data_IF_264634994706
#
_entry.id   IF_264634994706
#
_cell.length_a   1.000
_cell.length_b   1.000
_cell.length_c   1.000
_cell.angle_alpha   90.00
_cell.angle_beta   90.00
_cell.angle_gamma   90.00
#
_symmetry.space_group_name_H-M   'P 1'
#
loop_
_entity.id
_entity.type
_entity.pdbx_description
1 polymer ?
#
# COMPACT_ATOMS: atom_id res chain seq x y z
N UNK A 1 14.91 -26.72 4.31
CA UNK A 1 15.18 -25.48 3.66
C UNK A 1 16.77 -25.11 3.73
N UNK A 2 17.48 -24.64 2.56
CA UNK A 2 18.71 -24.00 3.02
C UNK A 2 18.84 -23.01 4.19
N UNK A 3 19.62 -23.16 5.14
CA UNK A 3 20.49 -22.03 6.19
C UNK A 3 20.15 -21.23 5.69
N UNK A 4 19.17 -20.27 6.29
CA UNK A 4 19.27 -18.56 6.02
C UNK A 4 20.58 -17.81 6.85
N UNK A 5 20.83 -17.41 5.53
CA UNK A 5 22.54 -16.56 6.19
C UNK A 5 22.32 -15.50 6.94
N UNK A 6 23.95 -15.43 8.01
CA UNK A 6 23.39 -14.28 8.77
C UNK A 6 24.40 -13.27 8.46
N UNK A 7 24.43 -11.79 7.79
CA UNK A 7 25.29 -11.09 7.63
C UNK A 7 25.78 -10.03 9.25
N UNK A 8 26.90 -9.88 8.92
CA UNK A 8 27.17 -8.57 9.27
C UNK A 8 27.25 -7.63 8.87
N UNK A 9 26.73 -6.25 9.20
CA UNK A 9 26.07 -4.93 8.31
C UNK A 9 27.03 -4.34 7.10
N UNK A 10 28.42 -4.44 7.68
CA UNK A 10 29.29 -4.30 7.05
C UNK A 10 29.53 -4.91 5.85
N UNK A 11 29.62 -6.75 5.73
CA UNK A 11 29.66 -7.45 4.86
C UNK A 11 27.91 -7.47 3.79
N UNK A 12 26.94 -6.96 4.44
CA UNK A 12 25.96 -6.94 3.89
C UNK A 12 25.89 -5.57 3.35
N UNK A 13 26.27 -4.44 3.62
CA UNK A 13 26.34 -2.95 2.71
C UNK A 13 27.53 -3.30 1.99
N UNK A 14 28.06 -3.76 1.77
CA UNK A 14 29.68 -4.06 0.86
C UNK A 14 29.12 -4.61 0.02
N UNK A 15 28.19 -6.44 -0.01
CA UNK A 15 27.55 -7.18 -1.17
C UNK A 15 26.54 -6.71 -1.74
N UNK A 16 25.40 -5.61 -1.17
CA UNK A 16 25.01 -4.11 -1.69
C UNK A 16 25.38 -3.28 -2.93
N UNK A 17 26.70 -3.07 -2.93
CA UNK A 17 27.35 -2.06 -3.51
C UNK A 17 27.67 -2.95 -4.50
N UNK A 18 28.61 -4.16 -4.48
CA UNK A 18 29.02 -4.89 -5.96
C UNK A 18 27.66 -5.31 -6.80
N UNK A 19 26.71 -5.73 -6.20
CA UNK A 19 25.84 -6.03 -7.00
C UNK A 19 24.88 -4.76 -7.92
N UNK A 20 24.98 -3.60 -7.24
CA UNK A 20 24.75 -2.79 -7.83
C UNK A 20 25.64 -1.99 -9.76
N UNK A 21 26.40 -2.45 -9.18
CA UNK A 21 27.77 -2.90 -10.32
C UNK A 21 27.95 -3.63 -11.04
N UNK A 22 27.47 -4.77 -10.81
CA UNK A 22 27.55 -6.18 -11.28
C UNK A 22 26.48 -6.04 -12.72
N UNK A 23 24.87 -5.58 -12.30
CA UNK A 23 23.71 -5.39 -13.04
C UNK A 23 23.32 -4.13 -13.84
N UNK A 24 24.11 -4.48 -15.41
CA UNK A 24 23.21 -3.67 -16.44
C UNK A 24 21.62 -4.18 -16.51
N UNK A 25 21.14 -3.58 -15.37
CA UNK A 25 19.55 -3.78 -15.40
C UNK A 25 19.13 -4.53 -13.88
N UNK A 26 20.09 -5.30 -13.48
CA UNK A 26 19.72 -6.08 -12.15
C UNK A 26 19.45 -5.14 -10.55
N UNK A 27 18.33 -4.14 -10.80
CA UNK A 27 18.22 -4.06 -8.87
C UNK A 27 17.81 -5.63 -8.59
N UNK A 28 18.64 -5.70 -7.20
CA UNK A 28 17.50 -6.64 -6.27
C UNK A 28 16.99 -6.14 -5.67
N UNK A 29 15.83 -7.26 -6.11
CA UNK A 29 14.02 -6.87 -5.50
C UNK A 29 14.38 -6.89 -4.08
N UNK A 30 14.76 -7.55 -3.62
CA UNK A 30 14.87 -7.29 -1.87
C UNK A 30 14.62 -6.01 -1.15
N UNK A 31 13.60 -6.17 -0.01
CA UNK A 31 13.05 -5.33 0.84
C UNK A 31 14.29 -5.59 2.12
N UNK A 32 14.43 -4.17 2.42
CA UNK A 32 14.90 -4.24 4.66
C UNK A 32 13.78 -4.32 5.45
N UNK A 33 13.48 -5.03 6.18
CA UNK A 33 12.82 -4.53 7.11
C UNK A 33 13.56 -4.38 8.67
N UNK A 34 13.39 -3.59 9.33
CA UNK A 34 14.16 -3.29 9.80
C UNK A 34 13.74 -3.81 11.65
N UNK A 35 13.82 -4.40 12.48
CA UNK A 35 13.32 -4.92 13.50
C UNK A 35 13.79 -4.31 14.82
N UNK A 36 14.57 -3.35 14.83
CA UNK A 36 15.49 -2.85 15.63
C UNK A 36 14.29 -1.68 16.83
N UNK A 37 14.70 -1.00 17.74
CA UNK A 37 13.89 0.16 18.43
C UNK A 37 14.00 1.22 17.49
N UNK A 38 12.92 2.23 17.50
CA UNK A 38 12.42 2.93 16.95
C UNK A 38 13.42 4.03 16.80
N UNK A 39 14.08 4.42 18.34
CA UNK A 39 15.03 5.21 18.54
C UNK A 39 16.45 4.45 17.83
N UNK A 40 16.86 3.84 17.77
CA UNK A 40 18.02 3.07 17.09
C UNK A 40 17.66 3.49 15.47
N UNK A 41 16.71 2.73 15.19
CA UNK A 41 16.06 3.25 13.46
C UNK A 41 16.35 4.65 13.51
N UNK A 42 16.05 5.87 14.07
CA UNK A 42 16.01 7.14 13.85
C UNK A 42 17.54 7.82 13.72
N UNK A 43 18.35 6.95 14.66
CA UNK A 43 19.66 7.43 14.84
C UNK A 43 20.73 6.90 13.38
N UNK A 44 19.79 5.96 12.78
CA UNK A 44 20.79 5.23 11.74
C UNK A 44 19.69 4.39 11.67
N UNK A 45 19.69 3.94 10.02
CA UNK A 45 19.12 2.99 9.43
C UNK A 45 19.69 2.80 7.81
N UNK A 46 19.46 1.41 7.15
CA UNK A 46 19.57 1.22 5.90
C UNK A 46 18.48 2.03 5.07
N UNK A 47 19.47 2.81 4.17
CA UNK A 47 18.44 3.19 2.95
C UNK A 47 17.15 2.95 2.55
N UNK A 48 15.98 3.01 2.63
CA UNK A 48 14.31 2.55 1.88
C UNK A 48 14.24 0.98 3.06
N UNK A 49 14.70 0.99 4.06
CA UNK A 49 14.30 -0.07 4.82
C UNK A 49 13.51 0.15 5.77
N UNK A 50 12.21 -0.62 6.22
CA UNK A 50 11.30 -0.09 7.27
C UNK A 50 10.75 -0.51 8.58
N UNK A 51 10.86 0.17 9.36
CA UNK A 51 10.96 -0.20 10.97
C UNK A 51 9.75 -0.95 11.23
N UNK A 52 10.03 -1.95 11.88
CA UNK A 52 8.64 -2.91 12.14
C UNK A 52 9.38 -2.94 13.31
N UNK A 53 8.48 -2.73 14.51
CA UNK A 53 9.61 -3.38 15.91
C UNK A 53 8.90 -5.18 15.57
N UNK A 54 9.94 -5.88 16.73
CA UNK A 54 9.57 -7.43 16.87
C UNK A 54 8.26 -7.53 16.99
N UNK A 55 8.02 -6.81 17.94
CA UNK A 55 6.20 -6.79 18.61
C UNK A 55 5.34 -6.72 17.67
N UNK A 56 5.55 -5.62 16.75
CA UNK A 56 4.23 -5.43 16.22
C UNK A 56 4.32 -6.12 14.37
N UNK A 57 5.09 -7.46 14.04
CA UNK A 57 5.48 -7.59 12.66
C UNK A 57 3.91 -8.45 12.62
N UNK A 58 3.76 -8.99 13.86
CA UNK A 58 2.58 -9.55 12.77
C UNK A 58 0.78 -8.71 12.65
N UNK A 59 0.73 -7.64 13.46
CA UNK A 59 -0.04 -6.24 13.19
C UNK A 59 -0.17 -5.49 12.22
N UNK A 60 1.44 -5.38 11.59
CA UNK A 60 2.20 -4.61 10.27
C UNK A 60 2.28 -5.49 9.06
N UNK A 61 1.71 -6.38 9.00
CA UNK A 61 2.26 -7.21 7.86
C UNK A 61 1.41 -6.68 6.38
N UNK A 62 0.25 -5.73 6.65
CA UNK A 62 0.21 -5.36 5.96
C UNK A 62 0.69 -3.58 5.24
N UNK A 63 2.47 -4.04 6.02
CA UNK A 63 3.16 -2.70 5.32
C UNK A 63 4.34 -3.56 4.62
N UNK A 64 3.93 -4.75 4.27
CA UNK A 64 4.77 -5.44 4.05
C UNK A 64 5.26 -5.96 2.99
N UNK A 65 6.34 -5.94 1.68
CA UNK A 65 5.53 -6.01 -0.23
C UNK A 65 5.20 -7.56 -0.14
N UNK A 66 4.73 -7.92 -1.52
CA UNK A 66 4.37 -8.63 -2.01
C UNK A 66 5.04 -10.34 -1.58
N UNK A 67 4.25 -11.56 -1.89
CA UNK A 67 5.05 -12.71 -0.54
C UNK A 67 6.23 -13.35 -1.78
N UNK A 68 6.15 -12.74 -3.24
CA UNK A 68 7.16 -12.86 -4.24
C UNK A 68 8.03 -12.00 -4.45
N UNK A 69 8.24 -10.97 -3.19
CA UNK A 69 9.52 -10.11 -2.65
C UNK A 69 10.54 -11.06 -1.46
N UNK A 70 11.48 -10.85 -2.74
CA UNK A 70 12.71 -11.60 -1.37
C UNK A 70 12.78 -10.37 -0.09
N UNK A 71 13.20 -10.76 1.43
CA UNK A 71 13.23 -9.73 2.74
C UNK A 71 14.72 -9.88 3.18
N UNK A 72 15.47 -8.87 3.35
CA UNK A 72 16.21 -9.14 4.27
C UNK A 72 15.73 -8.40 5.64
N UNK A 73 16.32 -8.97 6.91
CA UNK A 73 15.83 -8.59 8.18
C UNK A 73 16.56 -8.03 8.84
N UNK A 74 16.76 -6.89 9.39
CA UNK A 74 17.89 -6.21 9.75
C UNK A 74 17.16 -6.28 11.53
N UNK A 75 18.20 -6.87 11.93
CA UNK A 75 18.14 -6.63 13.88
C UNK A 75 19.43 -6.71 14.39
N UNK A 76 19.46 -6.09 15.94
CA UNK A 76 20.45 -5.32 16.72
C UNK A 76 20.92 -6.92 17.24
N UNK A 77 22.64 -6.60 17.27
CA UNK A 77 23.42 -7.51 17.97
C UNK A 77 22.96 -7.99 19.49
N UNK A 78 22.08 -7.31 20.07
CA UNK A 78 22.16 -7.07 21.88
C UNK A 78 20.64 -6.72 22.34
N UNK A 79 20.00 -7.39 21.53
CA UNK A 79 18.34 -7.61 21.89
C UNK A 79 19.06 -9.13 22.78
N UNK A 80 19.09 -8.75 24.14
CA UNK A 80 19.60 -10.28 24.70
C UNK A 80 17.51 -10.98 25.44
N UNK A 81 18.49 -12.07 25.85
CA UNK A 81 16.85 -12.99 26.14
C UNK A 81 15.88 -12.60 27.48
N UNK A 82 16.19 -11.75 27.57
CA UNK A 82 14.99 -11.44 28.59
C UNK A 82 13.82 -11.06 28.23
N UNK A 83 12.91 -10.78 26.87
CA UNK A 83 11.88 -10.87 27.04
C UNK A 83 11.34 -12.08 26.41
N UNK A 84 10.45 -13.05 27.18
CA UNK A 84 10.01 -14.06 26.85
C UNK A 84 8.35 -13.50 26.16
N UNK A 85 8.93 -13.22 25.08
CA UNK A 85 7.60 -12.67 23.90
C UNK A 85 7.09 -14.27 23.99
N UNK A 86 6.45 -14.83 24.59
CA UNK A 86 5.20 -15.65 23.60
C UNK A 86 4.76 -15.93 22.25
N UNK A 87 5.42 -15.34 21.27
CA UNK A 87 4.82 -14.94 20.01
C UNK A 87 3.81 -15.83 19.66
N UNK A 88 4.66 -17.56 19.84
CA UNK A 88 3.81 -18.69 20.00
C UNK A 88 2.24 -18.69 20.09
N UNK A 89 1.99 -17.96 21.64
CA UNK A 89 0.85 -18.42 22.09
C UNK A 89 -0.50 -17.31 21.33
N UNK A 90 0.06 -16.40 20.29
CA UNK A 90 -1.27 -15.82 20.10
C UNK A 90 -1.96 -16.55 18.70
N UNK A 91 -1.07 -17.48 17.97
CA UNK A 91 -1.99 -18.31 17.18
C UNK A 91 -2.74 -19.43 18.03
N UNK A 92 -3.97 -19.33 18.32
CA UNK A 92 -4.91 -20.68 18.18
C UNK A 92 -5.17 -20.97 16.47
N UNK A 93 -4.21 -22.11 16.42
CA UNK A 93 -3.75 -22.65 15.52
C UNK A 93 -3.18 -24.74 15.55
N UNK A 94 -3.43 -25.34 16.37
CA UNK A 94 -2.90 -26.54 16.70
C UNK A 94 -1.86 -27.04 15.21
N UNK A 95 -2.03 -26.39 13.98
CA UNK A 95 -0.96 -26.71 12.84
C UNK A 95 0.57 -26.66 13.40
N UNK A 96 0.66 -25.50 14.54
CA UNK A 96 2.30 -25.33 14.78
C UNK A 96 3.17 -26.20 14.86
N UNK A 97 3.00 -27.26 15.56
CA UNK A 97 4.14 -28.47 15.95
C UNK A 97 4.69 -28.92 14.55
N UNK A 98 4.38 -28.93 13.70
CA UNK A 98 5.32 -29.04 12.46
C UNK A 98 6.91 -28.23 12.14
N UNK A 99 6.20 -27.38 12.49
CA UNK A 99 7.50 -26.10 12.07
C UNK A 99 8.55 -26.23 12.68
N UNK A 100 8.89 -26.55 14.41
CA UNK A 100 9.59 -26.30 15.24
C UNK A 100 10.86 -27.22 14.96
N UNK A 101 10.25 -28.82 14.24
CA UNK A 101 11.43 -29.31 14.30
C UNK A 101 12.79 -29.32 12.45
N UNK A 102 11.77 -28.14 12.08
CA UNK A 102 12.49 -27.68 10.04
C UNK A 102 13.85 -26.72 10.76
N UNK A 103 13.46 -26.13 12.29
CA UNK A 103 14.35 -24.85 11.94
C UNK A 103 15.28 -24.83 12.63
N UNK A 104 16.00 -26.06 13.33
CA UNK A 104 17.12 -26.58 14.28
C UNK A 104 18.39 -26.09 13.41
N UNK A 105 18.62 -25.70 11.83
CA UNK A 105 19.42 -25.20 11.25
C UNK A 105 20.09 -23.65 11.44
N UNK A 106 19.14 -23.09 12.35
CA UNK A 106 19.69 -21.67 12.53
C UNK A 106 20.01 -22.00 14.16
N UNK A 107 21.34 -22.25 13.86
CA UNK A 107 22.65 -22.61 15.78
C UNK A 107 21.78 -21.39 16.21
N UNK A 108 21.74 -22.30 17.31
CA UNK A 108 20.46 -21.78 18.02
C UNK A 108 21.52 -20.40 19.09
N UNK A 109 22.75 -19.95 18.76
CA UNK A 109 23.08 -18.80 19.73
C UNK A 109 23.26 -17.31 19.33
N UNK A 110 23.10 -17.05 18.14
CA UNK A 110 23.30 -16.10 17.21
C UNK A 110 22.41 -14.94 16.80
N UNK A 111 20.93 -15.42 17.23
CA UNK A 111 19.35 -15.10 17.17
C UNK A 111 18.76 -14.77 18.24
N UNK A 112 18.27 -13.78 18.38
CA UNK A 112 17.54 -13.23 19.67
C UNK A 112 16.16 -14.04 19.20
N UNK A 113 15.71 -14.59 20.38
CA UNK A 113 14.23 -15.60 20.31
C UNK A 113 13.41 -14.86 19.99
N UNK A 114 12.82 -13.69 20.27
CA UNK A 114 11.81 -12.30 19.78
C UNK A 114 12.11 -12.15 18.13
N UNK A 115 13.43 -11.93 18.06
CA UNK A 115 13.22 -11.77 16.24
C UNK A 115 13.28 -13.08 15.28
N UNK A 116 13.79 -14.26 15.98
CA UNK A 116 13.40 -15.93 15.58
C UNK A 116 11.80 -15.53 15.43
N UNK A 117 11.17 -15.64 16.53
CA UNK A 117 9.84 -15.54 16.17
C UNK A 117 9.15 -14.82 15.16
N UNK A 118 9.08 -13.56 14.72
CA UNK A 118 8.94 -12.86 13.98
C UNK A 118 9.27 -12.78 12.50
N UNK A 119 10.62 -13.44 12.42
CA UNK A 119 11.08 -14.24 11.29
C UNK A 119 10.01 -15.28 10.73
N UNK A 120 9.97 -16.47 11.94
CA UNK A 120 8.72 -17.35 11.78
C UNK A 120 7.47 -17.10 11.49
N UNK A 121 7.25 -15.87 12.04
CA UNK A 121 5.49 -15.71 11.09
C UNK A 121 6.24 -14.80 10.00
N UNK A 122 7.05 -14.27 9.01
CA UNK A 122 7.19 -14.00 7.75
C UNK A 122 6.75 -15.55 7.20
N UNK A 123 7.93 -16.37 7.40
CA UNK A 123 7.89 -17.71 6.79
C UNK A 123 6.50 -18.52 6.81
N UNK A 124 5.97 -18.35 7.81
CA UNK A 124 5.09 -19.29 7.80
C UNK A 124 4.01 -18.32 7.42
N UNK A 125 3.83 -17.06 6.75
CA UNK A 125 3.19 -16.35 6.07
C UNK A 125 3.37 -16.36 4.84
N UNK A 126 4.36 -16.55 4.17
CA UNK A 126 4.73 -17.21 2.77
C UNK A 126 5.69 -16.46 2.46
N UNK A 127 6.31 -15.50 2.95
CA UNK A 127 7.68 -14.34 2.43
C UNK A 127 8.82 -15.61 2.67
N UNK A 128 9.42 -14.72 1.32
CA UNK A 128 11.12 -15.32 1.28
C UNK A 128 11.93 -14.90 1.95
N UNK A 129 12.62 -15.17 3.08
CA UNK A 129 13.15 -14.29 3.96
C UNK A 129 14.88 -14.51 3.42
N UNK A 130 15.64 -14.09 2.95
CA UNK A 130 16.90 -14.19 2.05
C UNK A 130 18.20 -14.21 2.94
N UNK A 131 17.91 -13.38 4.38
CA UNK A 131 18.96 -12.90 5.25
C UNK A 131 18.57 -12.72 6.31
N UNK A 132 19.22 -12.30 7.59
CA UNK A 132 19.60 -11.48 8.66
C UNK A 132 20.86 -11.12 8.60
N UNK A 133 20.58 -9.83 8.84
CA UNK A 133 21.48 -8.58 8.74
C UNK A 133 21.71 -8.38 10.54
N UNK A 134 22.72 -8.45 11.09
CA UNK A 134 23.27 -7.97 12.38
C UNK A 134 23.52 -6.74 12.48
N UNK A 135 23.14 -5.84 13.22
CA UNK A 135 23.39 -4.43 12.96
C UNK A 135 24.61 -4.42 14.17
N UNK A 136 25.70 -5.27 14.08
CA UNK A 136 26.99 -4.87 14.85
C UNK A 136 27.95 -3.31 14.47
N UNK A 137 27.91 -2.80 15.80
CA UNK A 137 28.22 -1.54 15.31
C UNK A 137 29.31 -1.39 14.87
N UNK A 138 29.22 -0.30 13.22
CA UNK A 138 29.81 0.37 12.75
C UNK A 138 30.53 1.09 13.09
N UNK A 139 31.90 0.93 14.05
CA UNK A 139 32.31 1.93 14.62
C UNK A 139 32.03 3.65 14.01
N UNK A 140 32.54 4.40 14.76
CA UNK A 140 32.07 5.92 14.75
C UNK A 140 32.92 6.40 13.20
N UNK A 141 33.96 5.63 13.47
CA UNK A 141 35.44 6.33 12.18
C UNK A 141 34.85 5.26 10.68
N UNK A 142 34.24 4.42 10.83
CA UNK A 142 33.11 4.17 9.73
C UNK A 142 32.06 4.50 9.39
N UNK A 143 31.11 4.80 9.77
CA UNK A 143 30.16 5.88 9.56
C UNK A 143 30.53 7.31 8.58
N UNK A 144 31.26 7.48 8.92
CA UNK A 144 31.77 8.48 8.20
C UNK A 144 32.32 8.36 6.78
N UNK A 145 32.41 7.20 6.51
CA UNK A 145 32.77 6.51 4.89
C UNK A 145 31.55 6.63 3.72
N UNK A 146 32.31 7.72 2.77
CA UNK A 146 31.59 7.95 1.70
C UNK A 146 30.45 6.77 1.62
N UNK A 147 31.23 5.52 1.34
CA UNK A 147 30.53 4.45 0.55
C UNK A 147 29.22 4.18 1.35
N UNK A 148 29.25 4.12 3.51
CA UNK A 148 27.93 3.88 4.00
C UNK A 148 27.47 5.41 4.37
N UNK A 149 27.77 6.04 4.21
CA UNK A 149 26.74 7.94 3.80
C UNK A 149 25.77 7.44 2.78
N UNK A 150 26.34 6.93 1.85
CA UNK A 150 24.87 6.60 0.54
C UNK A 150 23.83 5.78 0.85
N UNK A 151 24.80 4.80 1.57
CA UNK A 151 23.85 3.49 1.79
C UNK A 151 22.89 3.31 3.10
N UNK A 152 23.68 4.51 3.80
CA UNK A 152 22.45 4.82 5.58
C UNK A 152 22.08 6.08 5.62
N UNK A 153 20.53 6.16 6.28
CA UNK A 153 20.22 7.51 6.72
C UNK A 153 19.43 7.66 7.98
N UNK A 154 19.34 8.65 8.06
CA UNK A 154 19.02 9.12 9.41
C UNK A 154 17.66 9.95 9.46
N UNK A 155 17.60 10.12 10.62
CA UNK A 155 15.53 9.94 11.14
C UNK A 155 14.58 9.40 10.50
N UNK A 156 12.98 10.17 10.76
CA UNK A 156 12.03 9.18 10.26
C UNK A 156 11.56 9.13 9.64
N UNK A 157 12.19 9.02 8.04
CA UNK A 157 12.15 8.75 6.62
C UNK A 157 11.03 7.02 6.92
N UNK A 158 9.98 7.06 6.42
CA UNK A 158 9.05 6.32 6.20
C UNK A 158 9.16 5.55 5.00
N UNK A 159 9.75 4.26 4.68
CA UNK A 159 10.03 3.77 3.28
C UNK A 159 8.57 2.70 3.02
N UNK A 160 7.59 3.18 2.02
CA UNK A 160 6.78 2.49 1.94
C UNK A 160 7.32 1.06 0.98
N UNK A 161 7.38 -0.01 1.12
CA UNK A 161 7.79 -1.14 0.87
C UNK A 161 6.95 -2.48 0.51
N UNK A 162 5.88 -1.70 0.31
CA UNK A 162 4.75 -2.57 -0.11
C UNK A 162 4.38 -1.88 -1.57
N UNK A 163 3.03 -2.68 -2.34
CA UNK A 163 3.01 -2.18 -3.44
C UNK A 163 1.50 -2.04 -3.56
N UNK A 164 1.17 -1.33 -4.58
CA UNK A 164 -0.17 -1.17 -4.90
C UNK A 164 -0.33 -2.56 -5.38
N UNK A 165 -2.04 -2.82 -5.92
CA UNK A 165 -2.83 -3.93 -6.50
C UNK A 165 -1.72 -4.05 -7.83
N UNK A 166 -1.18 -4.97 -7.92
CA UNK A 166 -0.48 -4.87 -9.30
C UNK A 166 -1.32 -4.62 -10.65
N UNK A 167 -2.46 -4.63 -10.90
CA UNK A 167 -3.02 -4.10 -11.91
C UNK A 167 -2.86 -2.62 -11.94
N UNK A 168 -3.17 -1.95 -10.47
CA UNK A 168 -3.29 -0.75 -10.23
C UNK A 168 -2.01 -0.32 -11.00
N UNK A 169 -1.03 -0.60 -10.38
CA UNK A 169 0.52 -0.20 -10.60
C UNK A 169 0.85 -0.11 -11.94
N UNK A 170 0.61 -1.54 -12.58
CA UNK A 170 0.62 -1.65 -14.35
C UNK A 170 -0.27 -0.59 -15.22
N UNK A 171 -1.25 0.06 -14.61
CA UNK A 171 -2.12 0.64 -15.45
C UNK A 171 -2.34 2.12 -15.06
N UNK A 172 -1.80 2.89 -13.74
CA UNK A 172 -1.95 4.13 -13.84
C UNK A 172 -1.61 5.50 -14.33
N UNK A 173 -0.02 5.22 -15.51
CA UNK A 173 -0.15 5.92 -16.08
C UNK A 173 -1.33 6.26 -17.27
N UNK A 174 -1.51 5.27 -17.56
CA UNK A 174 -2.81 5.13 -18.34
C UNK A 174 -4.00 5.85 -17.78
N UNK A 175 -4.09 5.73 -16.85
CA UNK A 175 -5.64 6.62 -16.06
C UNK A 175 -5.50 8.29 -16.19
N UNK A 176 -3.99 8.64 -15.34
CA UNK A 176 -3.73 10.14 -15.13
C UNK A 176 -3.36 10.25 -16.35
N UNK A 177 -2.93 9.64 -17.61
CA UNK A 177 -3.00 10.29 -18.86
C UNK A 177 -4.19 10.69 -19.15
N UNK A 178 -5.48 10.08 -19.00
CA UNK A 178 -6.83 10.00 -19.88
C UNK A 178 -7.56 11.10 -18.84
N UNK A 179 -7.20 10.97 -17.53
CA UNK A 179 -7.85 12.31 -16.68
C UNK A 179 -7.32 13.68 -16.96
N UNK A 180 -5.57 13.41 -17.41
CA UNK A 180 -5.21 14.68 -17.40
C UNK A 180 -6.01 15.10 -18.84
N UNK A 181 -5.57 14.12 -20.43
CA UNK A 181 -6.65 14.41 -21.39
C UNK A 181 -8.04 15.13 -21.07
N UNK A 182 -8.70 14.81 -20.45
CA UNK A 182 -10.15 14.76 -20.16
C UNK A 182 -10.25 16.25 -19.53
N UNK A 183 -9.55 16.27 -18.58
CA UNK A 183 -9.64 17.56 -17.77
C UNK A 183 -9.26 18.72 -18.30
N UNK A 184 -7.59 18.25 -18.66
CA UNK A 184 -6.96 19.77 -19.38
C UNK A 184 -7.24 20.20 -20.26
N UNK A 185 -7.40 19.11 -21.27
CA UNK A 185 -7.41 19.66 -22.83
C UNK A 185 -8.92 19.95 -22.94
N UNK A 186 -9.70 19.93 -22.48
CA UNK A 186 -11.18 19.89 -23.01
C UNK A 186 -12.16 20.74 -21.99
N UNK A 187 -11.65 21.51 -21.09
CA UNK A 187 -12.09 22.34 -20.38
C UNK A 187 -11.38 24.16 -20.69
N UNK A 188 -12.14 24.45 -21.40
CA UNK A 188 -11.47 25.87 -22.17
C UNK A 188 -11.70 26.57 -20.39
N UNK A 189 -12.29 26.45 -19.99
CA UNK A 189 -13.40 27.06 -18.43
C UNK A 189 -12.70 27.27 -16.88
N UNK A 190 -11.77 25.58 -17.07
CA UNK A 190 -11.31 25.54 -15.76
C UNK A 190 -9.85 26.46 -15.26
N UNK A 191 -10.33 27.33 -14.12
CA UNK A 191 -9.28 28.13 -13.76
C UNK A 191 -8.28 27.40 -12.75
N UNK A 192 -7.35 26.75 -13.92
CA UNK A 192 -5.98 26.41 -13.21
C UNK A 192 -5.58 27.53 -12.36
N UNK A 193 -5.41 27.07 -11.08
CA UNK A 193 -4.44 28.07 -9.82
C UNK A 193 -3.29 27.49 -10.74
N UNK A 194 -2.75 29.17 -11.08
CA UNK A 194 -1.16 29.20 -11.38
C UNK A 194 -0.52 28.97 -9.98
N UNK A 195 -0.14 28.29 -9.40
CA UNK A 195 0.64 28.34 -8.28
C UNK A 195 2.11 29.34 -8.39
N UNK A 196 2.43 30.80 -8.76
CA UNK A 196 3.81 31.24 -8.39
C UNK A 196 4.54 30.24 -7.01
N UNK A 197 5.13 29.21 -7.14
CA UNK A 197 6.24 28.40 -6.35
C UNK A 197 7.40 30.12 -6.38
N UNK A 198 7.63 30.35 -5.14
CA UNK A 198 8.11 31.43 -4.96
C UNK A 198 9.69 30.26 -4.33
N UNK A 199 11.01 30.42 -5.98
CA UNK A 199 11.89 30.04 -5.28
C UNK A 199 13.01 31.07 -6.29
N UNK A 200 14.39 30.98 -5.79
CA UNK A 200 15.13 31.54 -5.72
C UNK A 200 15.33 33.03 -7.03
N UNK A 201 16.07 34.01 -7.17
CA UNK A 201 15.99 34.50 -8.31
C UNK A 201 17.41 34.18 -9.62
N UNK A 202 17.23 33.16 -10.07
CA UNK A 202 17.98 32.91 -11.28
C UNK A 202 17.15 31.61 -11.84
N UNK A 203 16.26 30.95 -11.22
CA UNK A 203 15.57 29.96 -12.58
C UNK A 203 14.71 30.54 -13.07
N UNK A 204 14.37 30.33 -14.49
CA UNK A 204 13.45 30.73 -15.61
C UNK A 204 12.44 29.74 -15.11
N UNK A 205 11.49 30.29 -14.55
CA UNK A 205 10.03 29.66 -13.66
C UNK A 205 9.44 29.45 -15.15
N UNK A 206 9.39 27.95 -14.80
CA UNK A 206 8.16 27.41 -16.07
C UNK A 206 6.79 27.84 -14.69
N UNK A 207 6.05 28.14 -14.74
CA UNK A 207 4.67 28.00 -13.86
C UNK A 207 4.58 26.65 -13.79
N UNK A 208 4.41 26.32 -12.47
CA UNK A 208 3.98 24.65 -12.29
C UNK A 208 2.33 24.44 -12.24
N UNK A 209 1.56 24.13 -12.97
CA UNK A 209 0.29 23.61 -13.38
C UNK A 209 -0.04 22.62 -12.10
N UNK A 210 -1.27 22.35 -11.61
CA UNK A 210 -1.46 21.59 -10.10
C UNK A 210 -2.91 21.15 -10.48
N UNK A 211 -3.12 19.92 -11.21
CA UNK A 211 -4.28 19.49 -11.57
C UNK A 211 -4.60 18.27 -10.10
N UNK A 212 -5.60 18.80 -9.38
CA UNK A 212 -6.18 17.91 -8.18
C UNK A 212 -6.93 16.86 -8.30
N UNK A 213 -6.77 15.47 -8.39
CA UNK A 213 -7.38 14.40 -8.85
C UNK A 213 -7.67 13.80 -7.45
N UNK A 214 -9.83 13.83 -7.29
CA UNK A 214 -10.39 12.46 -6.43
C UNK A 214 -10.31 11.33 -6.94
N UNK A 215 -10.23 10.26 -6.05
CA UNK A 215 -9.92 8.84 -6.38
C UNK A 215 -11.22 8.19 -5.05
N UNK A 216 -12.13 7.76 -4.89
CA UNK A 216 -13.10 6.94 -4.33
C UNK A 216 -12.22 5.14 -4.04
N UNK A 217 -11.55 4.78 -3.06
CA UNK A 217 -11.27 3.41 -2.99
C UNK A 217 -12.20 2.71 -1.86
N UNK A 218 -13.36 1.75 -2.75
CA UNK A 218 -14.43 0.96 -1.80
C UNK A 218 -14.13 -0.19 -1.53
N UNK A 219 -14.08 -0.43 -0.40
CA UNK A 219 -13.76 -1.46 0.21
C UNK A 219 -12.39 -1.66 0.14
N UNK A 220 -11.63 -0.62 0.67
CA UNK A 220 -10.04 -0.17 0.95
C UNK A 220 -9.27 -1.14 1.33
N UNK A 221 -9.83 -1.76 2.31
CA UNK A 221 -8.84 -2.64 3.10
C UNK A 221 -7.74 -2.01 4.31
N UNK A 222 -6.64 -2.36 3.64
CA UNK A 222 -4.96 -1.77 4.54
C UNK A 222 -4.88 -0.79 3.61
N UNK A 223 -5.61 -0.12 3.09
CA UNK A 223 -5.52 1.22 2.08
C UNK A 223 -4.47 1.65 1.43
N UNK A 224 -3.55 -0.22 1.08
CA UNK A 224 -2.32 0.36 -0.04
C UNK A 224 -2.44 1.36 -0.94
N UNK A 225 -3.37 0.90 -2.14
CA UNK A 225 -3.81 1.73 -3.02
C UNK A 225 -3.97 3.37 -3.07
N UNK A 226 -4.79 3.71 -1.62
CA UNK A 226 -4.93 5.19 -1.70
C UNK A 226 -3.78 5.56 -1.55
N UNK A 227 -2.65 5.07 -0.20
CA UNK A 227 -1.52 5.30 0.31
C UNK A 227 -0.62 5.50 -1.25
N UNK A 228 -0.60 4.66 -1.77
CA UNK A 228 0.62 4.45 -3.03
C UNK A 228 -0.03 5.91 -4.21
N UNK A 229 -1.36 5.75 -4.43
CA UNK A 229 -1.74 7.11 -4.87
C UNK A 229 -1.59 8.49 -4.40
N UNK A 230 -1.75 8.81 -2.79
CA UNK A 230 -1.58 10.20 -2.60
C UNK A 230 0.12 10.45 -2.39
N UNK A 231 0.89 9.39 -2.30
CA UNK A 231 2.24 9.81 -2.65
C UNK A 231 2.75 9.71 -3.76
N UNK A 232 2.24 9.61 -4.91
CA UNK A 232 2.10 9.64 -6.24
C UNK A 232 2.54 11.49 -6.58
N UNK A 233 3.48 11.83 -6.69
CA UNK A 233 4.20 12.99 -7.34
C UNK A 233 4.43 12.78 -8.90
N UNK A 234 3.15 12.64 -10.05
CA UNK A 234 3.26 12.24 -11.28
C UNK A 234 2.99 13.54 -11.75
N UNK A 235 4.08 13.76 -13.31
CA UNK A 235 3.65 15.36 -13.86
C UNK A 235 3.59 14.51 -15.27
N UNK A 236 2.77 15.07 -16.04
CA UNK A 236 2.77 15.28 -17.65
C UNK A 236 2.91 16.01 -18.51
N UNK A 237 3.51 16.14 -19.41
CA UNK A 237 4.09 17.66 -20.21
C UNK A 237 3.04 17.43 -21.52
N UNK A 238 2.19 18.30 -21.62
CA UNK A 238 0.99 18.52 -22.53
C UNK A 238 1.70 18.40 -24.17
N UNK A 239 1.08 18.09 -25.11
CA UNK A 239 1.99 18.66 -26.37
C UNK A 239 2.20 19.78 -26.88
N UNK A 240 0.74 20.42 -26.91
CA UNK A 240 0.48 21.81 -27.08
C UNK A 240 1.45 22.52 -26.74
N UNK A 241 1.98 22.38 -25.57
CA UNK A 241 2.82 23.37 -24.65
C UNK A 241 3.60 22.87 -23.58
N UNK A 242 5.22 22.47 -24.56
CA UNK A 242 6.03 22.04 -23.86
C UNK A 242 6.73 22.64 -22.74
N UNK A 243 6.10 23.72 -22.46
CA UNK A 243 6.64 24.77 -21.40
C UNK A 243 6.26 24.03 -20.18
N UNK A 244 4.67 24.10 -20.41
CA UNK A 244 4.17 23.87 -18.76
C UNK A 244 3.77 22.50 -18.41
N UNK A 245 4.71 22.33 -17.11
CA UNK A 245 4.75 20.68 -16.84
C UNK A 245 3.83 21.16 -15.80
N UNK A 246 2.14 20.15 -15.81
CA UNK A 246 1.38 19.52 -15.31
C UNK A 246 1.49 18.59 -14.13
N UNK A 247 1.57 19.03 -13.07
CA UNK A 247 1.36 18.03 -11.54
C UNK A 247 0.19 17.61 -11.25
N UNK A 248 0.60 16.39 -11.30
CA UNK A 248 -0.98 15.23 -10.66
C UNK A 248 -0.94 14.94 -9.23
N UNK A 249 -2.13 15.59 -8.47
CA UNK A 249 -1.92 15.77 -7.02
C UNK A 249 -3.41 14.58 -6.75
N UNK A 250 -3.39 13.43 -6.06
CA UNK A 250 -4.25 12.67 -5.18
C UNK A 250 -4.91 13.14 -4.15
N UNK A 251 -6.15 13.38 -4.49
CA UNK A 251 -6.71 13.50 -2.68
C UNK A 251 -7.73 11.83 -2.42
N UNK A 252 -7.37 11.10 -1.77
CA UNK A 252 -8.03 9.87 -1.28
C UNK A 252 -8.85 9.68 -0.52
N UNK A 253 -9.96 8.87 -0.97
CA UNK A 253 -11.77 8.66 -0.39
C UNK A 253 -11.63 7.14 0.23
N UNK A 254 -11.36 7.11 1.03
CA UNK A 254 -11.80 5.29 1.16
C UNK A 254 -13.01 5.20 2.38
N UNK A 255 -13.75 3.85 1.95
CA UNK A 255 -14.49 3.57 2.41
C UNK A 255 -14.49 2.08 3.15
N UNK A 256 -14.64 1.87 4.53
CA UNK A 256 -14.50 -0.22 4.34
C UNK A 256 -15.33 -0.04 5.83
N UNK A 257 -15.88 -0.93 5.70
CA UNK A 257 -17.05 -1.68 6.77
C UNK A 257 -16.56 -2.03 7.91
N UNK A 258 -15.08 -2.58 7.72
CA UNK A 258 -14.04 -2.96 8.72
C UNK A 258 -13.63 -1.64 9.27
N UNK A 259 -13.60 -1.25 10.76
CA UNK A 259 -12.71 -0.64 11.00
C UNK A 259 -11.00 -0.98 11.19
N UNK A 260 -11.22 -1.66 11.22
CA UNK A 260 -9.72 -1.87 11.69
C UNK A 260 -9.07 -1.94 10.23
N UNK A 261 -9.30 -1.94 9.07
CA UNK A 261 -9.15 -1.81 8.19
C UNK A 261 -8.85 -0.20 8.00
N UNK A 262 -9.80 0.43 8.16
CA UNK A 262 -9.62 1.93 8.13
C UNK A 262 -8.37 2.01 9.56
N UNK A 263 -8.36 1.62 10.18
CA UNK A 263 -7.13 1.56 11.39
C UNK A 263 -5.60 1.91 11.06
N UNK A 264 -5.71 0.98 9.62
CA UNK A 264 -4.61 0.48 8.98
C UNK A 264 -3.80 1.12 7.59
N UNK A 265 -5.36 2.10 7.29
CA UNK A 265 -5.11 3.14 6.57
C UNK A 265 -4.40 4.39 7.45
N UNK A 266 -5.01 4.99 8.55
CA UNK A 266 -4.76 5.96 9.30
C UNK A 266 -3.40 6.12 9.88
N UNK A 267 -2.94 4.68 10.44
CA UNK A 267 -1.05 4.36 10.21
C UNK A 267 -0.41 4.12 9.36
N UNK A 268 -1.19 3.93 8.04
CA UNK A 268 0.19 4.33 7.03
C UNK A 268 -0.21 5.21 6.71
N UNK A 269 -1.25 6.14 6.45
CA UNK A 269 -1.06 7.69 6.13
C UNK A 269 -0.55 8.57 7.06
N UNK A 270 0.17 8.03 8.24
CA UNK A 270 0.87 9.34 9.49
C UNK A 270 1.83 8.86 9.05
N UNK A 271 2.35 7.83 8.78
CA UNK A 271 3.88 6.78 9.13
C UNK A 271 3.92 8.20 7.39
N UNK A 272 3.02 7.55 6.27
CA UNK A 272 3.68 8.20 5.37
C UNK A 272 3.73 9.90 4.97
N UNK A 273 3.49 10.49 6.17
CA UNK A 273 3.32 11.85 6.03
C UNK A 273 2.07 12.67 5.18
N UNK A 274 1.16 11.81 4.69
CA UNK A 274 -0.16 12.17 3.98
C UNK A 274 -1.42 12.09 4.33
N UNK A 275 -1.24 12.18 5.99
CA UNK A 275 -2.86 11.77 6.60
C UNK A 275 -4.05 12.80 6.03
N UNK A 276 -3.06 14.19 6.13
CA UNK A 276 -4.04 15.41 5.52
C UNK A 276 -4.70 15.18 4.52
N UNK A 277 -3.99 14.79 3.12
CA UNK A 277 -4.65 14.48 2.21
C UNK A 277 -5.76 13.38 1.71
N UNK A 278 -6.39 12.04 3.09
CA UNK A 278 -6.81 11.37 3.03
C UNK A 278 -8.23 11.58 3.89
N UNK A 279 -9.51 11.10 2.78
CA UNK A 279 -10.54 10.85 4.11
C UNK A 279 -11.12 9.85 3.88
N UNK A 280 -12.26 9.40 5.41
CA UNK A 280 -11.93 7.97 5.47
C UNK A 280 -13.62 7.73 6.14
N UNK A 281 -14.00 6.92 5.55
CA UNK A 281 -15.69 6.57 5.74
C UNK A 281 -15.77 5.60 6.27
N UNK A 282 -16.52 5.22 7.62
CA UNK A 282 -16.82 3.92 8.00
C UNK A 282 -18.15 3.39 7.48
N UNK A 283 -18.13 2.92 6.87
CA UNK A 283 -19.80 3.00 5.84
C UNK A 283 -19.53 1.56 5.04
N UNK A 284 -20.52 1.02 4.63
CA UNK A 284 -21.01 -0.47 4.20
C UNK A 284 -21.71 -0.20 2.58
N UNK A 285 -21.66 -0.74 2.02
CA UNK A 285 -22.82 -0.90 1.25
C UNK A 285 -23.76 -1.90 1.38
N UNK A 286 -24.99 -0.93 0.98
CA UNK A 286 -26.46 -2.04 1.54
C UNK A 286 -26.88 -2.81 0.25
N UNK A 287 -28.01 -3.55 0.57
CA UNK A 287 -28.81 -4.12 -0.40
C UNK A 287 -29.05 -3.33 -1.78
N UNK A 288 -28.83 -1.59 -1.33
CA UNK A 288 -29.65 -0.83 -3.20
C UNK A 288 -28.26 -0.42 -3.30
N UNK A 289 -26.62 -0.67 -3.21
CA UNK A 289 -25.65 -0.20 -3.48
C UNK A 289 -25.08 1.15 -2.98
N UNK A 290 -25.93 1.74 -1.99
CA UNK A 290 -25.81 3.03 -1.50
C UNK A 290 -24.90 2.79 -0.06
N UNK A 291 -24.37 3.97 0.10
CA UNK A 291 -23.49 3.59 1.40
C UNK A 291 -24.38 3.92 2.57
N UNK A 292 -24.00 3.06 2.97
CA UNK A 292 -25.12 3.32 5.02
C UNK A 292 -23.69 3.30 5.95
N UNK A 293 -23.95 4.28 7.26
CA UNK A 293 -22.68 4.88 7.97
C UNK A 293 -22.80 2.90 8.82
N UNK A 294 -21.72 2.86 9.92
CA UNK A 294 -22.16 1.46 10.26
C UNK A 294 -21.64 2.26 11.80
N UNK A 295 -23.07 2.01 12.29
CA UNK A 295 -23.50 2.49 13.71
C UNK A 295 -22.93 2.18 14.96
N UNK A 296 -22.44 0.91 14.88
CA UNK A 296 -21.64 -0.05 15.51
C UNK A 296 -19.96 0.21 15.46
N UNK A 297 -19.02 0.87 16.05
CA UNK A 297 -17.73 0.20 16.48
C UNK A 297 -18.04 -1.04 16.98
N UNK A 298 -18.05 -2.15 16.47
CA UNK A 298 -17.68 -3.55 16.92
C UNK A 298 -16.59 -3.70 17.37
N UNK A 299 -16.68 -3.68 19.16
CA UNK A 299 -15.22 -3.42 19.91
C UNK A 299 -14.34 -4.35 18.96
N UNK A 300 -13.46 -3.99 18.60
CA UNK A 300 -12.06 -4.87 17.67
C UNK A 300 -11.65 -5.77 18.90
N UNK A 301 -11.79 -5.26 20.04
CA UNK A 301 -10.90 -6.28 21.01
C UNK A 301 -11.57 -7.53 21.34
N UNK A 302 -12.54 -8.03 20.38
CA UNK A 302 -12.59 -9.86 20.21
C UNK A 302 -12.17 -10.22 19.57
N UNK A 303 -10.89 -9.50 18.55
CA UNK A 303 -9.93 -10.64 18.26
C UNK A 303 -8.77 -10.53 19.71
N UNK A 304 -8.34 -11.17 20.24
CA UNK A 304 -6.92 -11.34 20.85
C UNK A 304 -6.13 -10.63 19.89
N UNK A 305 -6.02 -9.85 19.42
CA UNK A 305 -4.82 -8.91 18.96
C UNK A 305 -4.13 -8.30 20.27
N UNK A 306 -3.55 -9.28 20.81
CA UNK A 306 -2.88 -9.50 22.17
C UNK A 306 -2.90 -7.62 22.84
N UNK A 307 -3.30 -7.35 23.80
CA UNK A 307 -2.86 -5.81 24.15
C UNK A 307 -2.14 -5.12 23.52
N UNK A 308 -2.60 -4.90 22.31
CA UNK A 308 -2.44 -3.71 21.79
C UNK A 308 -2.72 -2.63 21.99
N UNK A 309 -2.60 -2.14 23.65
CA UNK A 309 -2.70 -1.06 24.05
C UNK A 309 -2.24 -0.02 23.04
N UNK A 310 -3.54 0.37 22.34
CA UNK A 310 -3.69 1.15 21.12
C UNK A 310 -4.33 2.89 22.23
N UNK A 311 -3.53 3.40 23.13
CA UNK A 311 -4.39 3.93 24.22
C UNK A 311 -4.76 4.69 23.10
N UNK A 312 -6.27 5.07 24.01
CA UNK A 312 -7.29 6.07 22.95
C UNK A 312 -6.87 7.57 22.60
N UNK A 313 -5.41 7.99 23.06
CA UNK A 313 -4.93 9.18 22.41
C UNK A 313 -4.03 9.35 21.48
N UNK A 314 -4.33 8.66 20.28
CA UNK A 314 -3.41 9.20 19.02
C UNK A 314 -4.50 9.02 17.72
N UNK A 315 -5.42 9.45 17.76
CA UNK A 315 -5.88 10.01 16.77
C UNK A 315 -4.89 11.34 15.97
N UNK A 316 -4.05 11.18 15.20
CA UNK A 316 -3.52 12.75 14.64
C UNK A 316 -4.66 13.27 14.26
N UNK A 317 -4.96 14.90 15.09
CA UNK A 317 -5.91 15.68 15.02
C UNK A 317 -5.60 16.39 13.30
N UNK A 318 -4.53 15.68 12.31
CA UNK A 318 -4.70 16.39 10.56
C UNK A 318 -5.94 15.33 9.81
N UNK A 319 -6.05 14.22 9.91
CA UNK A 319 -6.46 13.14 9.20
C UNK A 319 -8.29 13.13 9.78
N UNK A 320 -9.09 13.44 8.53
CA UNK A 320 -10.22 13.62 8.47
C UNK A 320 -11.12 11.95 8.94
N UNK A 321 -11.12 11.49 9.61
CA UNK A 321 -11.89 10.52 10.01
C UNK A 321 -13.63 10.81 10.07
N UNK A 322 -14.21 10.34 8.81
CA UNK A 322 -15.99 10.67 8.84
C UNK A 322 -16.58 9.38 9.08
N UNK A 323 -16.81 9.95 10.71
CA UNK A 323 -18.28 8.86 11.44
C UNK A 323 -19.71 9.28 11.70
N UNK A 324 -20.46 8.38 10.96
CA UNK A 324 -21.84 9.12 11.13
C UNK A 324 -22.64 8.78 9.67
N UNK A 325 -23.89 9.57 10.23
CA UNK A 325 -24.93 9.57 9.14
C UNK A 325 -24.53 10.79 8.56
N UNK A 326 -24.27 11.89 8.11
CA UNK A 326 -24.01 12.92 8.37
C UNK A 326 -22.95 13.14 6.90
N UNK A 327 -22.16 12.67 7.00
CA UNK A 327 -20.45 12.60 6.13
C UNK A 327 -21.06 11.75 5.06
N UNK A 328 -21.85 10.34 5.41
CA UNK A 328 -22.05 9.33 4.41
C UNK A 328 -23.42 10.01 3.80
N UNK A 329 -24.10 10.75 4.16
CA UNK A 329 -24.99 11.04 3.40
C UNK A 329 -24.80 12.08 2.28
N UNK A 330 -23.42 13.40 3.28
CA UNK A 330 -23.20 14.12 1.88
C UNK A 330 -22.02 12.70 0.92
N UNK A 331 -21.86 12.24 0.92
CA UNK A 331 -20.92 11.60 -0.26
C UNK A 331 -21.67 11.24 -0.82
N UNK A 332 -23.06 10.52 -0.50
CA UNK A 332 -24.00 9.82 -0.91
C UNK A 332 -24.76 10.90 -1.81
N UNK A 333 -24.80 11.96 -1.49
CA UNK A 333 -25.21 13.41 -1.99
C UNK A 333 -24.45 14.00 -3.18
N UNK A 334 -23.37 13.50 -3.23
CA UNK A 334 -22.42 14.19 -4.12
C UNK A 334 -22.22 13.47 -5.85
N UNK A 335 -22.93 13.95 -6.53
CA UNK A 335 -23.13 14.20 -7.86
C UNK A 335 -21.86 14.50 -8.62
N UNK A 336 -21.31 13.61 -9.58
CA UNK A 336 -20.34 13.79 -10.61
C UNK A 336 -19.18 14.52 -9.39
N UNK A 337 -18.49 14.06 -8.32
CA UNK A 337 -17.31 14.22 -7.13
C UNK A 337 -16.13 14.02 -8.02
N UNK A 338 -16.05 12.55 -7.67
CA UNK A 338 -14.94 11.66 -8.24
C UNK A 338 -13.90 11.68 -9.79
N UNK A 339 -13.25 12.20 -9.90
CA UNK A 339 -12.64 11.26 -11.19
C UNK A 339 -11.90 10.36 -11.71
N UNK A 340 -11.42 9.17 -10.12
CA UNK A 340 -11.80 7.63 -9.63
C UNK A 340 -12.36 7.11 -9.28
N UNK A 341 -12.85 6.20 -9.33
CA UNK A 341 -13.68 5.10 -8.12
C UNK A 341 -12.74 3.69 -8.70
N UNK A 342 -12.22 3.34 -7.08
CA UNK A 342 -10.96 2.02 -7.41
C UNK A 342 -12.33 1.18 -6.85
N UNK A 343 -11.84 -0.22 -7.13
CA UNK A 343 -13.11 -1.56 -6.60
C UNK A 343 -12.24 -2.74 -6.82
N UNK A 344 -10.85 -3.02 -6.21
CA UNK A 344 -9.57 -4.13 -5.43
C UNK A 344 -9.91 -5.03 -4.95
N UNK A 345 -10.66 -6.28 -5.69
CA UNK A 345 -10.78 -7.23 -4.54
C UNK A 345 -12.14 -7.25 -3.81
N UNK A 346 -13.31 -6.45 -4.03
CA UNK A 346 -14.07 -6.34 -3.59
C UNK A 346 -15.13 -6.18 -4.59
N UNK A 347 -16.42 -6.64 -4.36
CA UNK A 347 -17.50 -6.98 -5.12
C UNK A 347 -18.82 -6.27 -4.69
N UNK A 348 -19.46 -5.90 -4.95
CA UNK A 348 -20.73 -5.38 -4.96
C UNK A 348 -21.63 -4.64 -6.22
N UNK A 349 -22.21 -5.29 -6.90
CA UNK A 349 -22.46 -4.93 -8.47
C UNK A 349 -24.17 -4.25 -7.86
N UNK A 350 -24.49 -4.15 -6.95
CA UNK A 350 -25.68 -3.21 -6.88
C UNK A 350 -24.96 -1.74 -6.61
N UNK A 351 -23.99 -1.50 -6.24
CA UNK A 351 -22.93 -0.27 -5.99
C UNK A 351 -22.54 0.05 -7.39
N UNK A 352 -22.93 -0.51 -8.34
CA UNK A 352 -21.90 -0.03 -9.68
C UNK A 352 -23.07 0.74 -10.19
N UNK A 353 -24.67 1.15 -10.36
CA UNK A 353 -25.53 2.35 -10.21
C UNK A 353 -25.00 3.50 -9.65
N UNK A 354 -24.60 3.24 -7.64
CA UNK A 354 -23.75 4.67 -7.46
C UNK A 354 -22.79 4.92 -7.78
N UNK A 355 -22.04 4.10 -7.89
CA UNK A 355 -20.74 4.50 -9.05
C UNK A 355 -20.83 5.49 -10.11
N UNK A 356 -21.68 5.42 -11.17
CA UNK A 356 -21.88 6.32 -11.86
C UNK A 356 -22.38 7.55 -11.46
N UNK A 357 -23.00 7.30 -10.33
CA UNK A 357 -23.48 8.94 -10.06
C UNK A 357 -22.47 9.51 -9.39
N UNK A 358 -21.76 9.23 -9.06
CA UNK A 358 -20.67 9.56 -7.93
C UNK A 358 -19.25 10.21 -8.92
N UNK A 359 -19.37 9.31 -9.69
CA UNK A 359 -17.92 9.50 -11.07
C UNK A 359 -18.31 10.90 -12.01
N UNK A 360 -17.34 11.97 -11.96
CA UNK A 360 -17.61 12.84 -12.89
C UNK A 360 -17.91 12.90 -14.09
N UNK A 361 -18.32 13.77 -14.77
CA UNK A 361 -17.95 13.71 -16.37
C UNK A 361 -16.40 13.23 -16.88
N UNK A 362 -16.27 12.42 -17.74
CA UNK A 362 -14.93 11.98 -18.22
C UNK A 362 -13.99 11.43 -16.93
N UNK A 363 -15.05 11.19 -16.02
CA UNK A 363 -14.74 10.18 -14.96
C UNK A 363 -13.98 8.70 -15.70
N UNK A 364 -13.36 7.90 -14.41
CA UNK A 364 -12.94 6.73 -14.75
C UNK A 364 -13.49 5.94 -13.38
N UNK A 365 -13.35 4.90 -14.25
CA UNK A 365 -13.75 3.28 -13.35
C UNK A 365 -12.61 2.37 -12.69
N UNK A 366 -11.70 1.98 -12.19
CA UNK A 366 -10.76 0.91 -12.04
C UNK A 366 -11.38 -0.37 -11.59
N UNK A 367 -11.23 -1.67 -11.60
CA UNK A 367 -12.34 -2.88 -11.03
C UNK A 367 -11.14 -3.44 -11.60
N UNK A 368 -10.61 -4.51 -9.97
CA UNK A 368 -9.71 -5.58 -10.31
C UNK A 368 -9.71 -6.66 -9.17
N UNK A 369 -10.86 -7.46 -9.51
CA UNK A 369 -11.51 -8.39 -8.85
C UNK A 369 -11.21 -9.57 -9.37
N UNK A 370 -12.03 -10.37 -9.08
CA UNK A 370 -11.62 -12.06 -8.79
C UNK A 370 -12.65 -12.38 -10.17
N UNK A 371 -12.43 -13.16 -11.40
CA UNK A 371 -13.11 -13.54 -12.29
C UNK A 371 -12.88 -15.14 -12.53
N UNK A 372 -14.38 -15.43 -13.07
CA UNK A 372 -14.66 -17.07 -13.31
C UNK A 372 -15.37 -17.37 -15.00
N UNK A 373 -14.84 -18.01 -16.11
CA UNK A 373 -15.79 -18.42 -16.90
C UNK A 373 -15.04 -19.32 -18.06
N UNK A 374 -15.07 -19.62 -19.09
CA UNK A 374 -14.62 -20.68 -20.12
C UNK A 374 -13.05 -19.94 -20.16
N UNK A 375 -12.32 -20.71 -20.62
CA UNK A 375 -11.25 -20.63 -20.44
C UNK A 375 -10.17 -20.35 -19.56
N UNK A 376 -10.93 -19.59 -18.23
CA UNK A 376 -10.06 -19.12 -17.37
C UNK A 376 -9.57 -20.16 -15.98
N UNK A 377 -8.44 -20.52 -15.57
CA UNK A 377 -7.83 -20.85 -14.64
C UNK A 377 -9.29 -21.15 -13.22
N UNK A 378 -9.48 -22.16 -12.65
CA UNK A 378 -10.21 -22.42 -11.75
C UNK A 378 -9.61 -22.56 -10.61
N UNK A 379 -10.30 -21.54 -9.68
CA UNK A 379 -10.37 -21.88 -8.27
C UNK A 379 -10.91 -21.86 -7.35
N UNK A 380 -10.72 -22.10 -5.91
CA UNK A 380 -11.37 -22.73 -5.04
C UNK A 380 -12.42 -21.46 -4.28
N UNK A 381 -11.38 -20.24 -4.12
CA UNK A 381 -12.02 -18.80 -3.23
C UNK A 381 -11.10 -17.90 -3.78
N UNK A 382 -12.21 -16.67 -4.33
CA UNK A 382 -13.83 -16.65 -3.78
C UNK A 382 -14.57 -17.14 -4.70
N UNK A 383 -15.77 -17.42 -4.18
CA UNK A 383 -16.89 -18.15 -4.95
C UNK A 383 -18.05 -17.52 -5.13
N UNK A 384 -19.01 -17.96 -5.83
CA UNK A 384 -20.72 -17.65 -5.79
C UNK A 384 -20.39 -15.82 -6.06
N UNK A 385 -21.63 -15.43 -5.74
CA UNK A 385 -21.45 -13.51 -6.31
C UNK A 385 -20.30 -12.98 -5.72
N UNK A 386 -19.35 -13.54 -5.53
CA UNK A 386 -18.28 -12.97 -4.87
C UNK A 386 -17.09 -13.01 -6.23
N UNK A 387 -17.46 -13.42 -7.30
CA UNK A 387 -16.88 -13.24 -8.71
C UNK A 387 -17.41 -13.03 -9.84
N UNK A 388 -16.72 -12.36 -11.21
CA UNK A 388 -16.84 -11.76 -11.71
C UNK A 388 -17.63 -12.95 -13.15
N UNK A 389 -18.41 -12.41 -13.67
CA UNK A 389 -18.65 -13.64 -15.00
C UNK A 389 -17.43 -12.65 -15.93
N UNK A 390 -16.72 -13.77 -17.20
CA UNK A 390 -16.06 -12.98 -18.31
C UNK A 390 -17.33 -11.94 -18.85
N UNK A 391 -16.55 -11.25 -19.12
CA UNK A 391 -17.41 -9.90 -20.38
C UNK A 391 -18.53 -9.29 -19.16
N UNK A 392 -18.95 -9.45 -17.75
CA UNK A 392 -19.71 -8.95 -17.40
C UNK A 392 -19.57 -7.28 -17.21
N UNK A 393 -18.70 -6.91 -16.82
CA UNK A 393 -18.22 -5.92 -17.00
C UNK A 393 -18.15 -4.75 -18.04
N UNK A 394 -17.66 -5.15 -19.21
CA UNK A 394 -17.57 -4.87 -20.40
C UNK A 394 -19.05 -4.63 -20.75
N UNK A 395 -20.40 -6.05 -20.73
CA UNK A 395 -21.52 -5.55 -20.88
C UNK A 395 -22.21 -4.64 -20.04
N UNK A 396 -22.19 -4.69 -18.54
CA UNK A 396 -22.55 -3.49 -18.08
C UNK A 396 -22.18 -1.92 -18.07
N UNK A 397 -21.35 -1.63 -18.17
CA UNK A 397 -20.83 -0.49 -18.51
C UNK A 397 -20.68 0.23 -19.70
N UNK A 398 -21.16 -0.80 -20.75
CA UNK A 398 -20.64 -0.20 -22.56
C UNK A 398 -22.86 -0.01 -22.19
N UNK A 399 -23.59 -0.85 -21.70
CA UNK A 399 -25.46 -0.63 -21.90
C UNK A 399 -24.85 1.31 -21.04
N UNK A 400 -24.22 1.67 -19.79
CA UNK A 400 -24.24 2.93 -19.93
C UNK A 400 -23.63 4.18 -20.41
N UNK A 401 -23.32 3.68 -22.27
CA UNK A 401 -22.51 4.35 -22.70
C UNK A 401 -21.13 4.91 -22.02
N UNK A 402 -20.52 4.04 -21.73
CA UNK A 402 -18.78 4.10 -21.17
C UNK A 402 -18.28 3.56 -22.23
N UNK A 403 -16.86 4.24 -22.20
CA UNK A 403 -15.87 3.74 -23.36
C UNK A 403 -14.82 2.79 -22.28
N UNK A 404 -14.87 1.49 -22.79
CA UNK A 404 -13.47 0.85 -22.68
C UNK A 404 -12.49 0.87 -23.03
N UNK A 405 -11.60 1.60 -21.99
CA UNK A 405 -9.91 1.70 -22.03
C UNK A 405 -9.34 0.35 -22.22
N UNK A 406 -9.62 -0.66 -21.03
CA UNK A 406 -8.91 -1.37 -20.94
C UNK A 406 -10.33 -3.06 -20.02
N UNK A 407 -9.84 -4.09 -21.10
CA UNK A 407 -10.56 -5.01 -20.44
C UNK A 407 -9.54 -6.10 -20.47
N UNK A 408 -9.03 -6.81 -19.52
CA UNK A 408 -8.09 -7.86 -19.55
C UNK A 408 -8.20 -8.90 -18.30
N UNK A 409 -8.05 -9.96 -18.49
CA UNK A 409 -7.40 -11.10 -17.47
C UNK A 409 -6.60 -11.13 -17.25
N UNK A 410 -5.90 -10.98 -15.76
CA UNK A 410 -4.21 -11.38 -15.64
C UNK A 410 -4.43 -12.43 -14.40
N UNK A 411 -3.38 -13.28 -14.00
CA UNK A 411 -2.76 -14.03 -13.18
C UNK A 411 -2.62 -13.20 -11.88
N UNK A 412 -2.72 -13.28 -10.78
CA UNK A 412 -2.07 -13.06 -9.89
C UNK A 412 -0.66 -14.28 -9.07
N UNK A 413 0.05 -13.91 -8.50
CA UNK A 413 1.02 -14.80 -7.70
C UNK A 413 0.50 -16.19 -7.97
N UNK A 414 -0.47 -16.28 -6.76
CA UNK A 414 -1.15 -17.81 -6.31
C UNK A 414 -2.12 -18.38 -7.70
N UNK A 415 -1.88 -18.10 -9.19
CA UNK A 415 -2.58 -18.65 -9.73
C UNK A 415 -4.27 -17.96 -10.00
N UNK A 416 -4.69 -17.44 -8.94
CA UNK A 416 -6.11 -16.89 -9.48
C UNK A 416 -6.02 -16.39 -10.43
N UNK A 417 -7.38 -16.01 -11.29
CA UNK A 417 -7.43 -14.76 -12.26
C UNK A 417 -8.39 -13.70 -11.59
N UNK A 418 -7.94 -12.35 -11.75
CA UNK A 418 -8.86 -11.28 -12.01
C UNK A 418 -8.65 -10.23 -13.02
N UNK A 419 -9.89 -9.43 -13.04
CA UNK A 419 -9.54 -8.90 -14.40
C UNK A 419 -8.64 -7.54 -14.00
N UNK A 420 -8.55 -7.01 -14.85
CA UNK A 420 -7.73 -5.33 -14.85
C UNK A 420 -8.77 -4.81 -16.10
N UNK A 421 -9.44 -4.24 -15.02
CA UNK A 421 -11.19 -3.28 -15.88
C UNK A 421 -10.77 -1.95 -15.82
N UNK A 422 -11.13 -0.94 -17.13
CA UNK A 422 -10.76 0.05 -16.96
C UNK A 422 -12.04 0.88 -17.78
N UNK A 423 -12.77 1.43 -17.35
CA UNK A 423 -14.05 2.53 -18.28
C UNK A 423 -14.08 3.80 -18.11
N UNK A 424 -14.74 4.73 -19.22
CA UNK A 424 -14.17 6.06 -19.10
C UNK A 424 -16.23 6.83 -19.58
N UNK A 425 -16.20 7.23 -18.32
CA UNK A 425 -17.78 7.77 -18.47
C UNK A 425 -18.25 8.83 -19.22
N UNK A 426 -18.95 8.95 -20.27
CA UNK A 426 -18.88 9.74 -21.46
C UNK A 426 -19.33 10.92 -20.80
#
# INVERSE_FOLDING_TARGET
>A
MNSIPIYNLKEFLENLQQNKKSTEGGKTNAKIVDLRPESEFIESHIKSSLNVRVKEVCERLFEFPPKTTDLFVVTDAQILDNTDIDIVNTTHNEKLVACSAEIHSLSDSFIPKCVRGAILVLLKKGWNVKGVVRWTGIGENHLNSNIYQCQLTTGEEYNIIFSPCPQLGKNIKLIEYTLFKNIYLNCEDHALKKTNIAGDAGAKHTATQILNLKVLDVGCGSGRDMIYLGLRNSSVLPRSDKKNLVKLEWTPYGIDYLDYCLDRVRNLSERAHISSKIQLYHARVNGDGVFVPVNRLRNSYGLNIGECQHSDSYIPSTLKFHVGPEAVEELNSSNGFFDLILNVRYLNRKAFSHYHKLLSKNGLIFISTFVAGEGIPKYTKPSGSHVLQSDELKKYWSALNYTILLDSIELLDDGRSVTAFIAQKG
#
